data_IF_837873735578
#
_entry.id   IF_837873735578
#
_cell.length_a   1.000
_cell.length_b   1.000
_cell.length_c   1.000
_cell.angle_alpha   90.00
_cell.angle_beta   90.00
_cell.angle_gamma   90.00
#
_symmetry.space_group_name_H-M   'P 1'
#
loop_
_entity.id
_entity.type
_entity.pdbx_description
1 polymer ?
#
# COMPACT_ATOMS: atom_id res chain seq x y z
N UNK A 1 -1.91 -4.56 2.49
CA UNK A 1 -1.54 -4.44 0.83
C UNK A 1 -1.54 -3.00 0.04
N UNK A 2 -1.70 -2.11 0.72
CA UNK A 2 -1.51 -1.10 -0.60
C UNK A 2 0.03 -0.38 -0.43
N UNK A 3 0.81 -0.75 0.60
CA UNK A 3 2.07 -0.61 0.50
C UNK A 3 3.19 -1.46 -0.34
N UNK A 4 2.64 -2.27 -0.31
CA UNK A 4 2.71 -3.92 -0.58
C UNK A 4 2.59 -3.69 -2.12
N UNK A 5 1.98 -3.14 -2.88
CA UNK A 5 1.06 -2.95 -4.24
C UNK A 5 1.71 -2.19 -4.51
N UNK A 6 2.33 -0.59 -4.16
CA UNK A 6 2.79 0.46 -4.28
C UNK A 6 4.73 -0.11 -4.79
N UNK A 7 5.02 -0.44 -3.48
CA UNK A 7 6.87 -0.96 -3.80
C UNK A 7 6.94 -2.10 -5.13
N UNK A 8 6.10 -3.21 -5.54
CA UNK A 8 5.92 -3.92 -6.49
C UNK A 8 5.79 -3.41 -7.65
N UNK A 9 4.70 -2.33 -7.95
CA UNK A 9 4.59 -1.57 -9.57
C UNK A 9 5.96 -0.28 -9.46
N UNK A 10 6.64 0.04 -8.48
CA UNK A 10 7.91 0.72 -8.20
C UNK A 10 8.72 0.10 -9.18
N UNK A 11 9.17 -1.26 -8.47
CA UNK A 11 10.10 -2.24 -9.35
C UNK A 11 9.42 -2.96 -10.72
N UNK A 12 8.49 -2.53 -11.15
CA UNK A 12 7.84 -3.05 -12.52
C UNK A 12 7.74 -2.21 -13.36
N UNK A 13 8.26 -1.04 -13.19
CA UNK A 13 8.05 0.56 -13.60
C UNK A 13 8.93 -0.05 -14.45
N UNK A 14 9.32 0.91 -16.01
CA UNK A 14 9.70 0.68 -17.01
C UNK A 14 10.99 1.26 -17.03
N UNK A 15 11.53 2.14 -16.01
CA UNK A 15 12.66 2.98 -15.79
C UNK A 15 13.51 1.66 -14.76
N UNK A 16 12.88 0.61 -14.12
CA UNK A 16 13.54 0.09 -13.35
C UNK A 16 13.62 -1.51 -13.93
N UNK A 17 12.47 -1.65 -14.43
CA UNK A 17 12.67 -3.27 -15.31
C UNK A 17 13.88 -2.71 -16.54
N UNK A 18 14.31 -2.27 -16.79
CA UNK A 18 14.57 -2.46 -17.85
C UNK A 18 16.26 -2.60 -17.47
N UNK A 19 16.94 -2.51 -16.33
CA UNK A 19 17.72 -2.73 -16.01
C UNK A 19 18.72 -3.94 -16.27
N UNK A 20 19.06 -4.71 -16.98
CA UNK A 20 18.85 -5.71 -17.33
C UNK A 20 20.29 -6.38 -16.62
N UNK A 21 21.33 -6.01 -16.41
CA UNK A 21 22.70 -5.84 -15.59
C UNK A 21 22.12 -5.80 -14.36
N UNK A 22 21.75 -5.08 -13.73
CA UNK A 22 21.16 -4.86 -12.33
C UNK A 22 20.24 -6.04 -11.76
N UNK A 23 19.34 -6.44 -12.83
CA UNK A 23 18.45 -7.74 -12.44
C UNK A 23 19.37 -9.00 -12.61
N UNK A 24 20.21 -8.77 -13.63
CA UNK A 24 20.90 -10.08 -13.53
C UNK A 24 21.49 -10.54 -12.33
N UNK A 25 22.20 -9.23 -11.67
CA UNK A 25 22.94 -9.49 -10.29
C UNK A 25 22.14 -10.00 -9.17
N UNK A 26 21.20 -10.14 -9.30
CA UNK A 26 19.72 -10.55 -8.22
C UNK A 26 19.89 -12.15 -8.22
N UNK A 27 19.77 -12.46 -7.11
CA UNK A 27 19.50 -13.95 -6.42
C UNK A 27 18.64 -14.51 -7.22
N UNK A 28 18.67 -15.56 -7.89
CA UNK A 28 17.55 -16.71 -8.38
C UNK A 28 15.92 -16.79 -7.50
N UNK A 29 16.64 -17.13 -6.21
CA UNK A 29 15.40 -17.00 -5.44
C UNK A 29 14.31 -16.09 -4.86
N UNK A 30 15.64 -14.88 -5.11
CA UNK A 30 14.69 -13.11 -4.70
C UNK A 30 13.50 -13.10 -5.99
N UNK A 31 14.43 -13.90 -7.65
CA UNK A 31 13.28 -13.28 -8.34
C UNK A 31 12.67 -14.80 -8.64
N UNK A 32 12.40 -15.39 -8.22
CA UNK A 32 11.27 -16.69 -8.04
C UNK A 32 10.38 -16.06 -6.79
N UNK A 33 10.39 -15.15 -6.03
CA UNK A 33 9.74 -14.92 -4.97
C UNK A 33 9.10 -13.27 -5.71
N UNK A 34 9.82 -12.64 -6.25
CA UNK A 34 9.11 -11.40 -6.88
C UNK A 34 8.35 -11.78 -8.08
N UNK A 35 8.21 -13.21 -8.78
CA UNK A 35 7.20 -13.17 -9.52
C UNK A 35 5.96 -14.08 -9.59
N UNK A 36 6.34 -14.18 -8.35
CA UNK A 36 5.44 -14.41 -7.72
C UNK A 36 4.06 -13.86 -6.69
N UNK A 37 4.85 -12.49 -6.46
CA UNK A 37 4.17 -11.17 -6.19
C UNK A 37 3.92 -10.73 -7.51
N UNK A 38 4.36 -10.58 -8.31
CA UNK A 38 3.70 -9.93 -9.60
C UNK A 38 2.62 -10.63 -10.34
N UNK A 39 2.49 -11.74 -10.16
CA UNK A 39 1.27 -12.85 -10.52
C UNK A 39 0.13 -12.42 -9.68
N UNK A 40 -0.03 -12.09 -8.39
CA UNK A 40 -0.72 -11.71 -7.30
C UNK A 40 -1.23 -10.26 -7.87
N UNK A 41 -0.32 -9.59 -8.20
CA UNK A 41 -1.04 -8.10 -8.69
C UNK A 41 -1.35 -8.38 -10.21
N UNK A 42 -2.05 -9.14 -10.89
CA UNK A 42 -2.79 -9.58 -12.75
C UNK A 42 -3.91 -8.84 -12.34
N UNK A 43 -4.08 -8.13 -13.73
CA UNK A 43 -5.39 -7.37 -13.59
C UNK A 43 -6.39 -8.38 -14.66
N UNK A 44 -5.67 -9.13 -14.61
CA UNK A 44 -6.72 -10.67 -14.96
C UNK A 44 -7.62 -10.86 -14.50
N UNK A 45 -9.12 -11.40 -15.06
CA UNK A 45 -10.22 -11.44 -14.52
C UNK A 45 -10.47 -10.76 -13.32
N UNK A 46 -10.52 -9.56 -13.44
CA UNK A 46 -10.88 -8.18 -12.55
C UNK A 46 -9.94 -8.24 -11.19
N UNK A 47 -8.59 -8.66 -11.30
CA UNK A 47 -7.56 -9.05 -10.14
C UNK A 47 -8.20 -9.96 -9.54
N UNK A 48 -8.46 -10.85 -10.35
CA UNK A 48 -9.12 -12.40 -9.01
C UNK A 48 -8.21 -12.64 -8.34
N UNK A 49 -6.68 -13.07 -8.34
CA UNK A 49 -5.42 -13.44 -7.30
C UNK A 49 -5.17 -12.77 -6.33
N UNK A 50 -5.44 -11.22 -6.77
CA UNK A 50 -5.33 -10.25 -5.84
C UNK A 50 -6.77 -9.85 -4.31
N UNK A 51 -7.97 -10.83 -5.28
CA UNK A 51 -9.26 -10.90 -4.31
C UNK A 51 -9.09 -11.62 -3.60
N UNK A 52 -8.69 -12.95 -4.31
CA UNK A 52 -8.06 -14.25 -3.31
C UNK A 52 -7.51 -14.41 -2.06
N UNK A 53 -6.32 -13.23 -2.26
CA UNK A 53 -5.18 -13.08 -1.31
C UNK A 53 -6.13 -12.33 -0.36
N UNK A 54 -6.82 -10.91 -0.47
CA UNK A 54 -7.62 -10.34 0.30
C UNK A 54 -8.40 -10.95 0.78
N UNK A 55 -8.84 -11.74 0.48
CA UNK A 55 -10.48 -12.22 1.06
C UNK A 55 -9.68 -13.29 2.42
N UNK A 56 -8.59 -13.91 2.41
CA UNK A 56 -8.01 -15.08 2.99
C UNK A 56 -7.09 -13.78 4.71
N UNK A 57 -6.92 -12.67 4.16
CA UNK A 57 -6.99 -11.81 5.14
C UNK A 57 -7.50 -11.93 6.24
N UNK A 58 -6.89 -11.49 7.69
CA UNK A 58 -7.81 -10.94 8.94
C UNK A 58 -7.65 -9.63 8.87
N UNK A 59 -8.69 -8.83 9.30
CA UNK A 59 -7.76 -7.24 9.87
C UNK A 59 -6.75 -7.48 11.16
N UNK A 60 -6.20 -6.62 11.53
CA UNK A 60 -6.48 -4.85 10.58
C UNK A 60 -5.36 -4.62 9.58
N UNK A 61 -5.59 -4.68 8.06
CA UNK A 61 -5.09 -4.44 6.74
C UNK A 61 -5.30 -3.10 6.17
N UNK A 62 -4.15 -2.44 5.41
CA UNK A 62 -5.00 -1.88 4.07
C UNK A 62 -4.93 -2.23 3.04
N UNK A 63 -6.10 -1.77 2.76
CA UNK A 63 -6.86 -2.46 1.76
C UNK A 63 -5.57 -1.57 0.22
N UNK A 64 -5.89 -2.34 -0.46
CA UNK A 64 -5.63 -1.51 -2.00
C UNK A 64 -6.87 -0.73 -2.53
N UNK A 65 -6.92 0.47 -1.83
CA UNK A 65 -7.86 1.09 -2.18
C UNK A 65 -7.48 1.68 -4.03
N UNK A 66 -7.10 1.69 -4.94
CA UNK A 66 -7.13 1.53 -6.24
C UNK A 66 -8.39 0.17 -7.02
N UNK A 67 -8.22 -0.64 -6.33
CA UNK A 67 -9.33 -1.40 -6.81
C UNK A 67 -10.69 -1.17 -5.70
N UNK A 68 -10.88 -0.63 -4.69
CA UNK A 68 -12.12 -0.65 -4.10
C UNK A 68 -12.63 1.04 -4.91
N UNK A 69 -11.98 1.85 -5.62
CA UNK A 69 -12.23 3.00 -5.82
C UNK A 69 -12.89 2.65 -7.52
N UNK A 70 -12.25 1.47 -8.15
CA UNK A 70 -12.78 1.34 -9.69
C UNK A 70 -13.80 0.65 -9.02
N UNK A 71 -14.11 -0.30 -8.48
CA UNK A 71 -15.43 -1.03 -7.99
C UNK A 71 -15.96 0.24 -7.72
N UNK A 72 -16.41 0.90 -6.67
CA UNK A 72 -17.61 2.07 -6.74
C UNK A 72 -17.49 2.98 -7.93
N UNK A 73 -16.63 3.27 -8.62
CA UNK A 73 -16.71 3.99 -10.16
C UNK A 73 -17.72 3.09 -10.77
N UNK A 74 -17.52 1.67 -11.59
CA UNK A 74 -17.84 0.83 -12.29
C UNK A 74 -19.47 0.71 -11.47
N UNK A 75 -19.66 0.66 -10.24
CA UNK A 75 -20.68 0.85 -9.42
C UNK A 75 -21.75 1.71 -10.26
N UNK A 76 -20.87 2.66 -9.78
CA UNK A 76 -21.38 3.56 -9.86
C UNK A 76 -22.24 4.23 -11.52
N UNK A 77 -21.19 4.33 -12.61
CA UNK A 77 -21.02 4.78 -14.04
C UNK A 77 -22.43 3.62 -14.28
N UNK A 78 -22.31 2.16 -14.18
CA UNK A 78 -22.80 0.72 -14.47
C UNK A 78 -24.24 0.93 -14.24
N UNK A 79 -25.06 1.51 -13.48
CA UNK A 79 -26.38 1.43 -11.96
C UNK A 79 -26.94 3.15 -12.33
N UNK A 80 -28.36 3.12 -12.90
CA UNK A 80 -29.03 4.42 -12.07
C UNK A 80 -29.45 4.36 -10.88
N UNK A 81 -29.11 5.93 -10.38
CA UNK A 81 -29.52 5.97 -8.80
C UNK A 81 -30.77 5.52 -8.36
N UNK A 82 -31.67 5.98 -9.71
CA UNK A 82 -33.48 5.85 -9.94
C UNK A 82 -33.43 5.19 -10.80
N UNK A 83 -35.10 4.15 -10.74
CA UNK A 83 -35.79 3.93 -11.80
C UNK A 83 -36.87 3.82 -11.23
N UNK A 84 -37.85 4.30 -12.87
CA UNK A 84 -38.84 4.62 -12.55
C UNK A 84 -39.27 5.58 -11.34
N UNK A 85 -38.31 6.57 -11.20
CA UNK A 85 -38.57 7.75 -10.20
C UNK A 85 -38.22 7.19 -9.08
N UNK A 86 -38.14 5.89 -8.63
CA UNK A 86 -38.00 5.62 -7.42
C UNK A 86 -36.28 4.78 -6.71
N UNK A 87 -35.87 4.71 -5.71
CA UNK A 87 -34.15 4.92 -5.58
C UNK A 87 -33.88 3.64 -5.96
N UNK A 88 -33.00 3.35 -6.54
CA UNK A 88 -32.50 2.25 -6.78
C UNK A 88 -31.68 1.69 -5.45
N UNK A 89 -32.09 0.45 -5.02
CA UNK A 89 -31.66 0.44 -3.60
C UNK A 89 -30.64 -1.05 -3.72
N UNK A 90 -31.08 -1.67 -5.13
CA UNK A 90 -29.98 -2.69 -5.70
C UNK A 90 -28.14 -1.67 -5.68
N UNK A 91 -28.47 -0.58 -6.27
CA UNK A 91 -26.93 0.44 -6.29
C UNK A 91 -26.44 0.92 -4.90
N UNK A 92 -27.51 0.77 -4.23
CA UNK A 92 -27.21 1.60 -2.80
C UNK A 92 -26.43 -0.17 -2.05
N UNK A 93 -27.41 -1.04 -2.16
CA UNK A 93 -26.61 -2.28 -1.69
C UNK A 93 -25.05 -2.65 -1.72
N UNK A 94 -25.10 -2.40 -3.53
CA UNK A 94 -23.44 -2.73 -3.78
C UNK A 94 -22.31 -2.27 -3.43
N UNK A 95 -22.83 -0.44 -3.73
CA UNK A 95 -21.95 0.53 -2.71
C UNK A 95 -21.72 0.28 -1.52
N UNK A 96 -22.42 -0.09 -0.83
CA UNK A 96 -22.26 -0.29 0.88
C UNK A 96 -21.56 -1.67 1.20
N UNK A 97 -21.74 -2.26 0.20
CA UNK A 97 -21.19 -3.83 0.33
C UNK A 97 -19.29 -3.59 -0.02
N UNK A 98 -19.59 -2.50 -0.50
CA UNK A 98 -17.64 -2.36 -0.64
C UNK A 98 -17.15 -1.23 0.18
N UNK A 99 -17.92 0.19 0.76
CA UNK A 99 -17.44 0.44 2.31
C UNK A 99 -17.89 -0.75 3.32
N UNK A 100 -18.54 -1.43 3.33
CA UNK A 100 -18.36 -2.54 4.32
C UNK A 100 -16.86 -3.27 4.20
N UNK A 101 -16.34 -3.39 3.33
CA UNK A 101 -15.33 -4.12 3.57
C UNK A 101 -14.31 -3.05 4.26
N UNK A 102 -13.94 -1.83 3.28
CA UNK A 102 -12.96 -1.32 4.57
C UNK A 102 -13.26 -1.18 5.42
N UNK A 103 -14.68 -0.72 5.92
CA UNK A 103 -15.04 -0.69 7.48
C UNK A 103 -14.10 -1.85 8.05
N UNK A 104 -14.51 -3.12 7.32
CA UNK A 104 -14.21 -4.61 8.13
C UNK A 104 -12.26 -4.28 8.66
N UNK A 105 -11.78 -3.81 7.28
CA UNK A 105 -10.03 -3.87 7.25
C UNK A 105 -9.71 -3.23 8.60
N UNK A 106 -10.49 -2.30 9.29
CA UNK A 106 -9.89 -1.06 10.34
C UNK A 106 -10.91 -1.77 11.99
N UNK A 107 -12.07 -2.90 11.40
CA UNK A 107 -12.32 -2.84 12.70
C UNK A 107 -11.58 -3.56 14.32
N UNK A 108 -10.15 -4.02 14.11
CA UNK A 108 -9.14 -4.15 15.02
C UNK A 108 -8.23 -3.11 15.17
N UNK A 109 -7.57 -2.94 16.23
CA UNK A 109 -6.48 -1.48 16.45
C UNK A 109 -5.04 -2.58 15.29
N UNK A 110 -4.34 -1.80 15.20
CA UNK A 110 -2.41 -2.44 14.97
C UNK A 110 -1.94 -2.69 16.02
N UNK A 111 -1.95 -3.76 16.30
CA UNK A 111 -1.06 -4.64 17.26
C UNK A 111 0.22 -4.07 17.41
N UNK A 112 1.09 -3.77 18.49
CA UNK A 112 2.34 -3.68 18.30
C UNK A 112 3.47 -4.95 18.07
N UNK A 113 4.02 -5.33 16.88
CA UNK A 113 4.47 -7.05 16.35
C UNK A 113 5.51 -7.48 17.78
N UNK A 114 6.09 -7.00 18.69
CA UNK A 114 6.77 -7.05 19.68
C UNK A 114 6.22 -6.28 21.03
N UNK A 115 6.61 -6.92 22.56
CA UNK A 115 6.29 -5.76 23.36
C UNK A 115 7.44 -4.50 24.13
N UNK A 116 7.89 -4.47 22.60
CA UNK A 116 9.03 -3.42 22.95
C UNK A 116 9.20 -2.36 21.89
N UNK A 117 7.50 -2.69 20.96
CA UNK A 117 7.20 -1.74 20.29
C UNK A 117 6.21 -0.82 20.73
N UNK A 118 6.04 -0.62 22.59
CA UNK A 118 5.33 0.36 22.87
C UNK A 118 5.22 1.54 22.61
N UNK A 119 6.65 1.79 21.77
CA UNK A 119 6.82 3.61 21.20
C UNK A 119 6.28 3.83 19.96
N UNK A 120 5.58 3.13 19.41
CA UNK A 120 5.71 2.95 18.05
C UNK A 120 4.08 3.90 18.11
N UNK A 121 3.32 3.34 18.74
CA UNK A 121 1.31 3.80 18.89
C UNK A 121 1.83 5.10 19.92
N UNK A 122 2.76 5.50 20.64
CA UNK A 122 2.84 6.91 21.34
C UNK A 122 3.31 7.96 20.09
N UNK A 123 4.01 7.42 19.29
CA UNK A 123 4.27 8.42 18.21
C UNK A 123 3.32 8.00 16.65
N UNK A 124 2.58 7.56 16.44
CA UNK A 124 1.58 7.96 15.36
C UNK A 124 0.34 8.60 16.16
N UNK A 125 0.20 8.29 17.48
CA UNK A 125 -1.19 9.32 18.34
C UNK A 125 -0.68 10.75 18.70
N UNK A 126 1.00 11.14 18.69
CA UNK A 126 1.13 12.60 19.59
C UNK A 126 1.10 13.50 18.15
N UNK A 127 0.30 14.65 18.08
CA UNK A 127 0.27 15.66 17.34
C UNK A 127 1.42 16.70 18.21
N UNK A 128 2.10 17.36 17.25
CA UNK A 128 3.69 17.82 17.11
C UNK A 128 3.18 18.94 18.43
N UNK A 129 3.65 18.83 19.95
CA UNK A 129 3.66 19.93 20.90
C UNK A 129 4.66 19.10 22.08
N UNK A 130 5.68 20.24 22.12
CA UNK A 130 6.71 20.13 22.96
C UNK A 130 6.40 19.52 24.29
N UNK A 131 7.76 18.08 24.64
CA UNK A 131 7.69 17.74 25.67
C UNK A 131 9.64 17.46 26.11
N UNK A 132 9.86 18.47 26.96
CA UNK A 132 11.32 18.78 27.71
C UNK A 132 12.31 16.85 27.25
N UNK A 133 13.44 16.99 27.32
CA UNK A 133 14.05 15.54 27.57
C UNK A 133 14.53 16.09 28.67
N UNK A 134 14.02 13.84 29.53
CA UNK A 134 14.77 13.57 30.07
C UNK A 134 15.69 12.36 29.94
N UNK A 135 17.08 11.88 29.83
CA UNK A 135 17.86 10.91 29.50
C UNK A 135 18.03 9.96 30.29
N UNK A 136 17.81 8.69 30.20
CA UNK A 136 18.29 6.89 30.26
C UNK A 136 18.07 6.60 29.21
N UNK A 137 18.80 5.23 29.57
CA UNK A 137 19.68 4.87 28.68
C UNK A 137 18.94 3.91 27.17
N UNK A 138 17.22 3.69 27.23
CA UNK A 138 16.11 3.67 26.52
C UNK A 138 16.44 4.55 24.88
N UNK A 139 17.41 5.31 25.12
CA UNK A 139 17.42 6.60 24.05
C UNK A 139 18.06 6.38 22.53
N UNK A 140 18.88 4.88 22.32
CA UNK A 140 19.31 4.94 21.18
C UNK A 140 18.45 4.12 20.13
N UNK A 141 17.16 3.21 20.94
CA UNK A 141 16.28 2.42 20.38
C UNK A 141 15.30 3.00 19.67
N UNK A 142 15.03 4.38 20.35
CA UNK A 142 14.07 5.38 20.08
C UNK A 142 14.75 6.23 19.24
N UNK A 143 15.56 7.05 19.29
CA UNK A 143 16.47 7.56 18.64
C UNK A 143 16.39 7.02 16.93
N UNK A 144 17.07 5.63 16.63
CA UNK A 144 17.01 5.34 15.49
C UNK A 144 15.04 4.93 15.05
N UNK A 145 14.04 4.55 15.53
CA UNK A 145 12.95 4.48 15.69
C UNK A 145 12.19 5.83 14.71
N UNK A 146 12.91 6.88 15.56
CA UNK A 146 12.43 8.38 15.20
C UNK A 146 13.22 8.56 14.21
N UNK A 147 14.51 8.77 13.59
CA UNK A 147 14.99 8.74 12.43
C UNK A 147 14.38 8.20 11.50
N UNK A 148 13.94 6.74 11.51
CA UNK A 148 13.24 6.20 10.44
C UNK A 148 11.71 6.50 10.40
N UNK A 149 11.08 6.91 11.08
CA UNK A 149 9.68 7.40 11.22
C UNK A 149 9.57 8.59 10.51
N UNK A 150 10.47 9.91 10.71
CA UNK A 150 11.00 11.04 9.92
C UNK A 150 11.36 10.83 8.59
N UNK A 151 12.38 9.81 8.30
CA UNK A 151 12.70 9.42 7.01
C UNK A 151 11.57 9.06 5.95
N UNK A 152 10.42 7.67 6.29
CA UNK A 152 9.34 7.57 6.05
C UNK A 152 8.23 8.34 5.61
N UNK A 153 8.45 9.40 6.67
CA UNK A 153 7.32 10.74 6.99
C UNK A 153 7.61 11.46 5.43
N UNK A 154 8.53 11.99 5.31
CA UNK A 154 9.43 13.09 4.70
C UNK A 154 10.07 12.28 3.50
N UNK A 155 9.26 11.19 2.30
CA UNK A 155 10.22 10.87 1.31
C UNK A 155 9.91 11.66 -0.17
N UNK A 156 11.10 12.60 -0.33
CA UNK A 156 11.46 13.10 -1.33
C UNK A 156 11.08 12.55 -2.40
N UNK A 157 10.39 12.16 -3.54
CA UNK A 157 10.54 11.42 -4.91
C UNK A 157 10.27 11.81 -5.86
N UNK A 158 10.54 11.85 -7.20
CA UNK A 158 10.88 11.76 -8.73
C UNK A 158 9.73 11.26 -9.24
N UNK A 159 8.57 12.00 -9.37
CA UNK A 159 7.16 11.41 -10.46
C UNK A 159 7.50 11.90 -11.74
N UNK A 160 8.21 12.69 -11.78
CA UNK A 160 8.15 12.86 -14.00
C UNK A 160 8.62 12.06 -14.50
N UNK A 161 8.25 10.55 -14.96
CA UNK A 161 8.21 9.89 -15.58
C UNK A 161 9.53 10.00 -16.69
N UNK A 162 9.21 11.02 -17.56
CA UNK A 162 10.31 11.18 -18.48
C UNK A 162 11.72 11.26 -17.69
N UNK A 163 11.91 11.81 -16.82
CA UNK A 163 13.33 11.92 -15.72
C UNK A 163 13.51 10.72 -15.46
N UNK A 164 12.72 9.86 -14.70
CA UNK A 164 13.16 8.36 -14.47
C UNK A 164 13.75 7.64 -15.82
N UNK A 165 13.03 7.85 -16.75
CA UNK A 165 13.30 6.89 -17.68
C UNK A 165 14.95 7.82 -18.40
N UNK A 166 14.96 9.30 -18.42
CA UNK A 166 16.65 9.08 -18.78
C UNK A 166 17.45 9.15 -17.85
N UNK A 167 17.16 9.08 -16.61
CA UNK A 167 17.92 8.93 -15.58
C UNK A 167 18.56 7.19 -15.81
N UNK A 168 17.24 6.35 -16.01
CA UNK A 168 17.67 4.46 -16.01
C UNK A 168 18.25 4.70 -17.64
N UNK A 169 18.63 5.24 -18.39
CA UNK A 169 19.24 5.18 -19.77
C UNK A 169 20.46 5.27 -19.12
N UNK A 170 21.10 6.30 -18.57
CA UNK A 170 22.15 6.75 -18.29
C UNK A 170 22.74 5.99 -17.60
N UNK A 171 22.05 5.45 -16.63
CA UNK A 171 22.54 4.10 -16.03
C UNK A 171 23.29 2.97 -16.58
N UNK A 172 22.40 2.19 -17.42
CA UNK A 172 22.42 0.95 -18.55
C UNK A 172 22.14 1.74 -19.67
N UNK A 173 22.83 1.94 -20.48
CA UNK A 173 22.22 2.32 -21.96
C UNK A 173 21.95 1.49 -22.90
#
# INVERSE_FOLDING_TARGET
MNSFTAVMYGLTNSAVSRLHKTWKKVPNKMKKRFRRYEHMLDPFSNHEAMRQVVAKLSPPYIPYLPLILKDLTFIHEGNKSYRNGLVNFEKMSMIAKNLRTVKDCRNQPYLPISPQNNLMDKMFLKSPLKQKLTFSDQSLSVEGAQIICLYIRNLKVIDDQRKLSQLSRNIEP
#
